data_IF_340452045970
#
_entry.id   IF_340452045970
#
_cell.length_a   1.000
_cell.length_b   1.000
_cell.length_c   1.000
_cell.angle_alpha   90.00
_cell.angle_beta   90.00
_cell.angle_gamma   90.00
#
_symmetry.space_group_name_H-M   'P 1'
#
loop_
_entity.id
_entity.type
_entity.pdbx_description
1 polymer ?
#
# COMPACT_ATOMS: atom_id res chain seq x y z
N UNK A 1 -25.22 1.70 5.08
CA UNK A 1 -24.13 3.53 5.24
C UNK A 1 -23.20 2.76 3.80
N UNK A 2 -22.84 3.90 3.16
CA UNK A 2 -22.07 3.72 1.79
C UNK A 2 -20.78 3.28 2.26
N UNK A 3 -19.97 2.53 1.92
CA UNK A 3 -18.44 2.06 2.30
C UNK A 3 -17.60 2.99 2.12
N UNK A 4 -17.15 3.02 2.83
CA UNK A 4 -15.93 4.34 2.69
C UNK A 4 -14.40 2.90 2.64
N UNK A 5 -13.68 3.67 1.38
CA UNK A 5 -12.32 3.11 0.82
C UNK A 5 -11.36 4.18 1.01
N UNK A 6 -10.10 3.68 1.23
CA UNK A 6 -9.14 4.32 1.25
C UNK A 6 -7.79 3.44 0.49
N UNK A 7 -7.20 4.10 -0.12
CA UNK A 7 -6.21 4.12 -1.24
C UNK A 7 -5.17 4.89 -0.62
N UNK A 8 -3.99 4.44 0.02
CA UNK A 8 -2.29 4.76 -0.23
C UNK A 8 -1.83 4.50 -1.86
N UNK A 9 -1.17 5.38 -1.87
CA UNK A 9 -0.60 6.14 -3.31
C UNK A 9 -1.39 5.84 -4.63
N UNK A 10 -2.65 6.79 -4.68
CA UNK A 10 -3.59 6.49 -5.19
C UNK A 10 -3.38 7.75 -6.41
N UNK A 11 -2.88 8.17 -6.38
CA UNK A 11 -2.17 9.42 -7.20
C UNK A 11 -0.89 8.28 -8.34
N UNK A 12 -0.41 7.23 -7.56
CA UNK A 12 0.60 6.23 -8.74
C UNK A 12 -0.34 5.84 -10.11
N UNK A 13 0.10 4.98 -11.03
CA UNK A 13 -0.54 4.53 -12.19
C UNK A 13 -1.72 3.29 -11.84
N UNK A 14 -1.42 2.56 -11.09
CA UNK A 14 -2.19 1.70 -10.71
C UNK A 14 -3.47 2.40 -9.50
N UNK A 15 -2.93 2.95 -8.26
CA UNK A 15 -3.80 3.92 -7.69
C UNK A 15 -5.03 4.96 -8.42
N UNK A 16 -4.64 5.30 -9.27
CA UNK A 16 -5.30 6.46 -9.75
C UNK A 16 -6.84 5.43 -10.51
N UNK A 17 -6.14 4.51 -11.17
CA UNK A 17 -7.12 3.33 -12.03
C UNK A 17 -8.17 3.13 -11.07
N UNK A 18 -7.48 2.88 -9.93
CA UNK A 18 -8.62 2.07 -9.00
C UNK A 18 -9.56 3.09 -8.77
N UNK A 19 -8.58 4.22 -8.04
CA UNK A 19 -9.62 5.35 -7.67
C UNK A 19 -10.50 5.65 -8.61
N UNK A 20 -10.73 5.78 -9.77
CA UNK A 20 -11.17 6.20 -10.65
C UNK A 20 -12.47 5.61 -11.33
N UNK A 21 -12.05 3.99 -10.64
CA UNK A 21 -13.36 2.67 -10.95
C UNK A 21 -14.34 2.65 -9.77
N UNK A 22 -13.59 3.25 -8.61
CA UNK A 22 -14.59 3.00 -7.28
C UNK A 22 -15.55 4.37 -7.34
N UNK A 23 -14.70 5.77 -8.26
CA UNK A 23 -15.99 6.97 -7.93
C UNK A 23 -17.18 6.31 -9.22
N UNK A 24 -17.15 5.79 -10.44
CA UNK A 24 -17.76 5.42 -11.17
C UNK A 24 -18.31 4.49 -10.70
N UNK A 25 -18.20 3.39 -9.77
CA UNK A 25 -19.30 2.60 -8.80
C UNK A 25 -19.72 3.69 -7.98
N UNK A 26 -19.88 4.67 -7.90
CA UNK A 26 -20.45 5.91 -6.96
C UNK A 26 -20.10 5.47 -5.27
N UNK A 27 -18.80 5.15 -5.06
CA UNK A 27 -18.09 4.59 -3.87
C UNK A 27 -17.73 6.39 -3.13
N UNK A 28 -17.38 6.26 -1.95
CA UNK A 28 -16.62 7.21 -1.50
C UNK A 28 -15.48 6.63 -1.18
N UNK A 29 -14.02 7.69 -1.53
CA UNK A 29 -12.84 7.52 -1.49
C UNK A 29 -11.94 8.26 -1.02
N UNK A 30 -10.93 8.01 -0.04
CA UNK A 30 -9.70 8.60 0.40
C UNK A 30 -8.83 8.13 -0.11
N UNK A 31 -7.52 9.24 -0.95
CA UNK A 31 -6.56 9.48 -1.38
C UNK A 31 -5.09 9.66 -0.01
N UNK A 32 -4.33 8.72 -0.28
CA UNK A 32 -3.36 9.04 0.73
C UNK A 32 -1.80 9.32 -0.23
N UNK A 33 -1.32 10.09 -0.77
CA UNK A 33 -0.25 10.32 -1.72
C UNK A 33 0.93 11.11 -1.05
N UNK A 34 1.86 11.23 -1.04
CA UNK A 34 2.97 12.22 -0.92
C UNK A 34 3.93 12.38 -2.21
N UNK A 35 2.58 11.86 -2.85
CA UNK A 35 3.28 12.61 -4.53
C UNK A 35 5.09 12.65 -5.15
N UNK A 36 5.87 11.43 -4.42
CA UNK A 36 6.96 11.28 -4.48
C UNK A 36 7.41 10.51 -6.31
N UNK A 37 6.21 9.93 -6.40
CA UNK A 37 6.42 9.29 -7.76
C UNK A 37 4.70 9.78 -8.33
N UNK A 38 4.17 9.68 -7.81
CA UNK A 38 2.57 9.94 -8.39
C UNK A 38 2.07 11.48 -8.51
N UNK A 39 1.26 11.54 -9.60
CA UNK A 39 0.98 12.83 -9.58
C UNK A 39 -0.51 13.27 -9.63
N UNK A 40 -0.74 14.67 -8.97
CA UNK A 40 -1.97 15.17 -8.80
C UNK A 40 -2.80 15.14 -10.26
N UNK A 41 -2.36 15.16 -11.28
CA UNK A 41 -3.01 15.56 -12.68
C UNK A 41 -3.54 13.94 -12.95
N UNK A 42 -3.10 13.09 -12.21
CA UNK A 42 -3.44 11.26 -12.40
C UNK A 42 -4.89 11.08 -11.95
N UNK A 43 -5.94 12.35 -11.12
CA UNK A 43 -6.75 12.17 -10.21
C UNK A 43 -7.79 12.82 -10.66
N UNK A 44 -8.66 12.79 -10.95
CA UNK A 44 -10.12 13.49 -11.45
C UNK A 44 -10.50 14.45 -9.93
N UNK A 45 -11.39 15.44 -10.27
CA UNK A 45 -12.03 16.28 -9.44
C UNK A 45 -13.52 15.49 -9.28
N UNK A 46 -13.66 15.05 -8.04
CA UNK A 46 -14.71 14.46 -7.97
C UNK A 46 -15.70 14.55 -6.57
N UNK A 47 -16.66 14.60 -6.09
CA UNK A 47 -17.44 15.24 -5.22
C UNK A 47 -17.32 14.03 -4.01
N UNK A 48 -17.44 12.83 -4.42
CA UNK A 48 -17.00 11.67 -3.66
C UNK A 48 -15.27 11.22 -2.96
N UNK A 49 -14.06 12.23 -3.84
CA UNK A 49 -12.90 12.10 -3.84
C UNK A 49 -12.57 12.80 -2.54
N UNK A 50 -11.72 12.47 -1.82
CA UNK A 50 -10.88 13.66 -0.64
C UNK A 50 -9.56 12.58 -0.73
N UNK A 51 -8.72 14.07 -1.26
CA UNK A 51 -7.24 13.72 -1.51
C UNK A 51 -6.51 14.59 -0.51
N UNK A 52 -5.76 13.48 -0.06
CA UNK A 52 -4.64 13.84 1.19
C UNK A 52 -3.36 13.73 0.90
N UNK A 53 -2.36 15.16 0.78
CA UNK A 53 -1.16 14.92 0.30
C UNK A 53 -0.59 14.53 2.21
N UNK A 54 0.19 13.37 1.92
CA UNK A 54 0.67 13.05 3.43
C UNK A 54 1.73 11.91 3.55
N UNK A 55 2.76 11.77 3.88
CA UNK A 55 3.38 10.43 4.24
C UNK A 55 3.25 9.72 5.20
N UNK A 56 2.92 8.36 4.35
CA UNK A 56 2.82 6.86 4.78
C UNK A 56 3.61 6.62 5.93
N UNK A 57 4.99 6.72 5.90
CA UNK A 57 6.31 6.53 6.64
C UNK A 57 5.96 7.46 8.19
N UNK A 58 5.01 8.48 8.58
CA UNK A 58 4.83 8.88 9.32
C UNK A 58 2.79 8.59 10.00
N UNK A 59 3.14 7.60 11.21
CA UNK A 59 1.90 7.60 11.58
C UNK A 59 0.88 8.52 11.80
N UNK A 60 1.15 9.52 12.48
CA UNK A 60 0.32 10.30 13.11
C UNK A 60 0.18 11.51 11.81
N UNK A 61 0.70 11.63 10.48
CA UNK A 61 -0.44 12.13 9.69
C UNK A 61 -1.06 11.28 8.80
N UNK A 62 -1.44 9.77 9.03
CA UNK A 62 -2.35 9.05 8.27
C UNK A 62 -3.29 9.13 9.07
N UNK A 63 -3.08 8.23 10.22
CA UNK A 63 -3.87 7.48 11.25
C UNK A 63 -5.73 8.24 11.28
N UNK A 64 -5.67 9.63 11.36
CA UNK A 64 -7.45 10.23 11.64
C UNK A 64 -7.84 9.61 10.17
N UNK A 65 -7.52 9.58 9.37
CA UNK A 65 -7.92 9.14 7.73
C UNK A 65 -8.41 7.63 8.21
N UNK A 66 -8.04 6.32 8.73
CA UNK A 66 -8.68 5.67 8.63
C UNK A 66 -9.87 5.41 9.60
N UNK A 67 -10.42 6.40 10.66
CA UNK A 67 -11.89 6.79 10.58
C UNK A 67 -12.78 6.51 9.78
N UNK A 68 -13.71 5.25 9.87
CA UNK A 68 -14.94 5.00 9.31
C UNK A 68 -14.57 4.26 7.86
N UNK A 69 -12.94 4.25 7.61
CA UNK A 69 -12.72 3.46 6.45
C UNK A 69 -13.05 2.32 6.68
N UNK A 70 -13.58 0.88 6.09
CA UNK A 70 -14.15 0.08 5.45
C UNK A 70 -13.52 -0.41 5.04
N UNK A 71 -12.30 -0.61 3.85
CA UNK A 71 -11.72 -1.24 3.00
C UNK A 71 -10.08 -0.30 2.41
N UNK A 72 -9.00 -0.82 2.52
CA UNK A 72 -7.83 -0.12 2.37
C UNK A 72 -7.24 -1.55 1.26
N UNK A 73 -6.74 0.01 0.41
CA UNK A 73 -6.12 -1.17 -1.09
C UNK A 73 -4.64 0.15 -0.40
N UNK A 74 -3.27 -0.29 -0.26
CA UNK A 74 -2.07 -0.98 0.58
C UNK A 74 -1.06 -0.60 -1.29
N UNK A 75 -1.33 0.63 -1.88
CA UNK A 75 -0.17 1.11 -3.23
C UNK A 75 0.63 1.62 -3.24
N UNK A 76 0.55 2.36 -2.17
CA UNK A 76 1.69 3.19 -1.97
C UNK A 76 3.52 2.63 -1.81
N UNK A 77 4.52 3.07 -2.29
CA UNK A 77 5.20 2.76 -2.00
C UNK A 77 6.29 2.59 -3.30
N UNK A 78 7.74 2.75 -2.90
CA UNK A 78 9.10 2.92 -4.05
C UNK A 78 8.77 1.81 -5.14
N UNK A 79 9.27 1.65 -6.25
CA UNK A 79 9.26 0.31 -6.91
C UNK A 79 10.91 0.56 -8.04
N UNK A 80 11.70 1.20 -8.05
CA UNK A 80 12.81 1.30 -8.37
C UNK A 80 13.83 0.81 -7.99
N UNK A 81 14.97 -0.62 -8.73
CA UNK A 81 15.58 -1.40 -8.48
C UNK A 81 16.75 -0.18 -8.05
N UNK A 82 17.33 0.32 -8.83
CA UNK A 82 18.94 1.16 -8.59
C UNK A 82 18.40 2.05 -8.02
N UNK A 83 17.57 2.91 -7.77
CA UNK A 83 17.49 3.98 -6.18
C UNK A 83 17.00 3.24 -5.48
N UNK A 84 17.30 1.95 -4.88
CA UNK A 84 16.71 1.08 -3.80
C UNK A 84 17.97 0.39 -3.33
N UNK A 85 18.90 0.46 -4.44
CA UNK A 85 20.40 0.17 -4.13
C UNK A 85 21.59 1.58 -3.52
N UNK A 86 20.87 2.66 -4.30
CA UNK A 86 21.49 4.12 -3.75
C UNK A 86 20.64 4.48 -2.52
N UNK A 87 19.85 4.45 -2.17
CA UNK A 87 18.87 5.04 -0.99
C UNK A 87 18.53 3.99 -0.14
N UNK A 88 18.76 2.55 0.47
CA UNK A 88 17.84 2.08 0.74
C UNK A 88 16.67 2.04 2.21
N UNK A 89 17.41 3.28 3.11
CA UNK A 89 17.13 3.86 3.92
C UNK A 89 15.52 4.55 3.52
N UNK A 90 15.41 5.05 2.50
CA UNK A 90 14.06 5.50 1.94
C UNK A 90 13.33 4.78 1.34
N UNK A 91 13.69 3.47 1.16
CA UNK A 91 12.99 2.26 0.71
C UNK A 91 12.56 1.96 2.09
N UNK A 92 13.03 1.41 2.86
CA UNK A 92 12.53 1.04 4.04
C UNK A 92 11.36 2.06 4.72
N UNK A 93 11.79 2.91 4.86
CA UNK A 93 11.29 4.02 5.54
C UNK A 93 9.47 3.88 4.88
N UNK A 94 9.57 3.98 3.49
CA UNK A 94 8.27 4.09 2.42
C UNK A 94 7.89 2.74 2.03
N UNK A 95 8.51 1.55 2.68
CA UNK A 95 7.70 0.53 2.15
C UNK A 95 7.48 -0.76 3.24
N UNK A 96 8.40 -0.48 4.28
CA UNK A 96 8.51 -1.06 5.62
C UNK A 96 7.98 -0.52 6.58
N UNK A 97 8.42 0.79 7.09
CA UNK A 97 7.98 1.39 8.37
C UNK A 97 6.32 2.50 7.45
N UNK A 98 5.99 2.55 6.51
CA UNK A 98 5.04 3.04 5.81
C UNK A 98 3.67 1.80 5.56
N UNK A 99 4.32 0.57 5.57
CA UNK A 99 3.21 -0.06 5.24
C UNK A 99 3.13 -1.08 6.96
N UNK A 100 4.24 -0.90 7.82
CA UNK A 100 3.24 -0.99 9.48
C UNK A 100 2.40 0.23 9.65
N UNK A 101 2.83 1.19 9.64
CA UNK A 101 1.76 2.14 10.12
C UNK A 101 0.33 2.17 9.53
N UNK A 102 0.12 1.64 7.85
CA UNK A 102 -0.87 1.54 7.77
C UNK A 102 -1.34 0.18 8.31
N UNK A 103 -0.86 -0.59 8.38
CA UNK A 103 -1.14 -2.09 9.27
C UNK A 103 -1.68 -1.30 10.61
N UNK A 104 -1.22 -0.67 11.25
CA UNK A 104 -1.14 -0.49 13.08
C UNK A 104 -3.01 0.40 12.90
N UNK A 105 -2.66 1.32 11.71
CA UNK A 105 -4.13 2.21 11.72
C UNK A 105 -5.26 1.45 11.53
N UNK A 106 -4.93 0.47 10.49
CA UNK A 106 -6.10 -0.56 9.88
C UNK A 106 -6.55 -1.45 11.29
N UNK A 107 -5.54 -2.06 11.98
CA UNK A 107 -6.06 -2.96 13.32
C UNK A 107 -6.79 -1.85 14.72
N UNK A 108 -6.57 -0.58 14.36
CA UNK A 108 -7.10 0.81 15.20
C UNK A 108 -8.48 0.49 15.00
N UNK A 109 -8.63 0.49 13.34
CA UNK A 109 -9.55 1.60 13.61
C UNK A 109 -10.87 0.37 12.20
N UNK A 110 -10.32 -1.16 12.95
CA UNK A 110 -11.18 -2.36 12.81
C UNK A 110 -11.23 -2.78 11.43
N UNK A 111 -10.56 -2.09 10.68
CA UNK A 111 -11.01 -2.45 9.27
C UNK A 111 -11.03 -3.54 8.18
N UNK A 112 -12.55 -3.93 7.96
CA UNK A 112 -12.64 -5.36 7.67
C UNK A 112 -12.00 -5.89 6.78
N UNK A 113 -11.26 -5.08 5.24
CA UNK A 113 -10.22 -6.15 4.60
C UNK A 113 -9.12 -4.74 4.38
N UNK A 114 -8.22 -5.41 3.90
CA UNK A 114 -6.43 -4.88 3.39
C UNK A 114 -6.21 -5.13 2.48
N UNK A 115 -5.79 -4.69 1.33
CA UNK A 115 -4.89 -5.51 0.49
C UNK A 115 -3.92 -4.66 0.05
N UNK A 116 -3.10 -5.50 0.35
CA UNK A 116 -1.22 -5.07 -0.04
C UNK A 116 -0.67 -5.63 -1.44
N UNK A 117 -0.58 -4.41 -2.13
CA UNK A 117 0.51 -4.74 -3.42
C UNK A 117 2.04 -5.05 -3.13
N UNK A 118 2.03 -6.50 -3.37
CA UNK A 118 3.28 -6.99 -3.12
C UNK A 118 4.09 -6.70 -4.74
N UNK A 119 5.27 -7.55 -4.55
CA UNK A 119 5.93 -7.64 -5.79
C UNK A 119 6.45 -8.77 -6.34
N UNK A 120 6.41 -9.35 -7.50
CA UNK A 120 7.24 -10.76 -8.29
C UNK A 120 8.65 -10.93 -7.62
N UNK A 121 9.21 -9.44 -7.49
CA UNK A 121 10.41 -9.06 -7.44
C UNK A 121 10.72 -10.11 -5.84
N UNK A 122 10.07 -10.37 -5.00
CA UNK A 122 10.51 -11.23 -3.80
C UNK A 122 10.76 -13.01 -4.18
N UNK A 123 10.34 -12.83 -5.40
CA UNK A 123 11.20 -13.97 -5.90
C UNK A 123 12.62 -14.63 -6.42
N UNK A 124 12.99 -12.97 -7.02
CA UNK A 124 14.15 -13.31 -7.61
C UNK A 124 13.91 -13.55 -8.88
N UNK A 125 15.03 -14.51 -9.18
CA UNK A 125 15.10 -15.13 -10.28
C UNK A 125 14.43 -16.62 -10.43
N UNK A 126 13.17 -16.94 -10.40
CA UNK A 126 12.62 -18.17 -10.51
C UNK A 126 12.91 -19.56 -11.52
N UNK A 127 12.80 -20.60 -10.86
CA UNK A 127 13.33 -22.09 -11.87
C UNK A 127 12.16 -22.46 -12.57
N UNK A 128 11.31 -22.09 -12.82
CA UNK A 128 10.40 -22.49 -13.87
C UNK A 128 9.13 -20.70 -14.02
N UNK A 129 8.84 -21.05 -15.07
CA UNK A 129 7.60 -19.91 -15.72
C UNK A 129 6.34 -20.74 -16.37
N UNK A 130 4.99 -20.12 -15.86
CA UNK A 130 4.68 -18.96 -15.13
C UNK A 130 5.13 -19.58 -13.47
N UNK A 131 6.26 -18.09 -12.44
CA UNK A 131 5.99 -18.75 -11.34
C UNK A 131 4.92 -18.98 -10.15
N UNK A 132 5.19 -19.75 -9.65
CA UNK A 132 4.16 -20.48 -9.05
C UNK A 132 4.62 -19.58 -7.21
N UNK A 133 3.41 -19.83 -6.98
CA UNK A 133 3.14 -18.94 -5.38
C UNK A 133 3.71 -19.81 -4.30
N UNK A 134 4.19 -20.80 -4.63
CA UNK A 134 4.88 -21.95 -3.69
C UNK A 134 6.81 -21.45 -3.84
N UNK A 135 7.13 -20.85 -5.08
CA UNK A 135 8.32 -20.60 -5.51
C UNK A 135 9.03 -20.07 -4.12
N UNK A 136 10.45 -20.26 -3.96
CA UNK A 136 11.38 -19.66 -3.13
C UNK A 136 11.64 -18.74 -2.55
N UNK A 137 10.73 -17.77 -1.95
CA UNK A 137 11.48 -16.32 -1.86
C UNK A 137 13.05 -15.92 -1.95
N UNK A 138 13.65 -15.65 -2.96
CA UNK A 138 15.02 -14.90 -2.59
C UNK A 138 15.00 -13.27 -3.32
N UNK A 139 14.72 -12.43 -2.32
CA UNK A 139 14.84 -10.93 -2.77
C UNK A 139 16.49 -11.01 -3.52
N UNK A 140 17.18 -9.73 -4.27
CA UNK A 140 18.20 -10.25 -4.97
C UNK A 140 18.52 -8.58 -4.65
N UNK A 141 17.91 -7.36 -4.25
CA UNK A 141 17.92 -5.76 -3.80
C UNK A 141 17.59 -5.14 -3.05
N UNK A 142 17.91 -4.41 -2.61
CA UNK A 142 17.22 -3.71 -1.52
C UNK A 142 15.11 -3.40 -1.57
N UNK A 143 14.85 -2.66 -2.52
CA UNK A 143 13.41 -2.88 -3.35
C UNK A 143 12.52 -4.52 -3.06
N UNK A 144 13.30 -5.34 -3.11
CA UNK A 144 12.46 -6.90 -3.11
C UNK A 144 12.97 -7.35 -1.97
N UNK A 145 13.56 -6.89 -1.47
CA UNK A 145 13.68 -6.80 0.66
C UNK A 145 12.53 -6.55 1.31
N UNK A 146 12.69 -5.09 1.10
CA UNK A 146 11.69 -4.32 1.70
C UNK A 146 10.26 -4.83 1.06
N UNK A 147 9.75 -5.44 0.04
CA UNK A 147 8.58 -5.76 -0.65
C UNK A 147 8.30 -7.02 0.54
N UNK A 148 9.15 -7.94 0.40
CA UNK A 148 9.22 -9.03 1.19
C UNK A 148 8.72 -9.02 2.66
N UNK A 149 9.31 -8.24 3.55
CA UNK A 149 9.27 -7.69 4.63
C UNK A 149 8.06 -7.26 5.56
N UNK A 150 7.72 -6.53 4.17
CA UNK A 150 6.08 -5.73 4.48
C UNK A 150 5.25 -6.55 4.49
N UNK A 151 5.68 -7.81 3.07
CA UNK A 151 4.27 -8.90 3.33
C UNK A 151 4.45 -9.90 4.39
N UNK A 152 5.98 -10.17 5.06
CA UNK A 152 5.79 -10.85 6.03
C UNK A 152 4.92 -10.42 7.62
N UNK A 153 5.06 -8.44 7.52
CA UNK A 153 4.34 -8.00 8.42
C UNK A 153 2.61 -8.03 8.19
N UNK A 154 2.21 -8.22 6.83
CA UNK A 154 0.77 -8.63 7.28
C UNK A 154 0.47 -9.46 7.38
N UNK A 155 1.02 -10.85 7.44
CA UNK A 155 0.72 -11.87 7.65
C UNK A 155 0.70 -12.38 9.51
N UNK A 156 1.46 -11.67 9.67
CA UNK A 156 2.18 -11.85 11.68
C UNK A 156 0.81 -10.91 11.97
N UNK A 157 0.53 -9.64 11.49
CA UNK A 157 -0.97 -8.96 12.00
C UNK A 157 -2.69 -9.49 11.84
N UNK A 158 -2.17 -10.38 10.37
CA UNK A 158 -3.04 -11.30 10.32
C UNK A 158 -3.94 -12.11 11.79
N UNK A 159 -2.84 -12.74 11.70
CA UNK A 159 -2.89 -13.82 12.90
C UNK A 159 -3.47 -13.39 14.53
N UNK A 160 -2.72 -12.16 14.40
CA UNK A 160 -3.03 -11.24 16.00
C UNK A 160 -4.65 -11.34 16.18
N UNK A 161 -5.40 -11.45 14.73
CA UNK A 161 -6.92 -10.92 14.68
C UNK A 161 -7.65 -11.95 15.33
N UNK A 162 -7.42 -13.25 15.00
CA UNK A 162 -7.89 -14.69 15.14
C UNK A 162 -7.79 -15.04 16.67
N UNK A 163 -7.35 -14.43 17.61
CA UNK A 163 -7.00 -15.08 19.29
C UNK A 163 -7.87 -14.02 19.88
N UNK A 164 -9.02 -13.76 19.70
CA UNK A 164 -10.12 -13.39 20.26
C UNK A 164 -11.67 -14.02 20.26
#
# INVERSE_FOLDING_TARGET
MKNLYLITGGAGFIGSNLTLSLLQKRKKVIVLDNFSTGRKSNLVKHKNLKLINCDISNYNSIEKYFKNVKYVFHLAGLADIVPSIENPDKYFRSNVQGTLNVLEASKKFKIKKLIYSASASCYGFPKKYPTSENEKLKPMYPYALTKLQAVSYTHLRAHETDTD
#
